data_IF_966728992661
#
_entry.id   IF_966728992661
#
_cell.length_a   1.000
_cell.length_b   1.000
_cell.length_c   1.000
_cell.angle_alpha   90.00
_cell.angle_beta   90.00
_cell.angle_gamma   90.00
#
_symmetry.space_group_name_H-M   'P 1'
#
loop_
_entity.id
_entity.type
_entity.pdbx_description
1 polymer ?
#
# COMPACT_ATOMS: atom_id res chain seq x y z
N UNK A 1 -15.88 -29.12 -28.19
CA UNK A 1 -15.76 -27.15 -28.63
C UNK A 1 -16.39 -26.67 -27.78
N UNK A 2 -17.59 -27.16 -26.63
CA UNK A 2 -18.00 -26.02 -26.41
C UNK A 2 -17.40 -25.64 -24.79
N UNK A 3 -16.53 -26.58 -24.13
CA UNK A 3 -16.26 -25.93 -22.95
C UNK A 3 -14.77 -24.72 -23.08
N UNK A 4 -14.01 -25.21 -24.05
CA UNK A 4 -12.94 -23.93 -24.42
C UNK A 4 -13.52 -22.53 -24.74
N UNK A 5 -14.87 -22.35 -25.41
CA UNK A 5 -15.90 -21.36 -25.47
C UNK A 5 -15.53 -20.54 -23.82
N UNK A 6 -16.05 -21.55 -23.37
CA UNK A 6 -16.89 -21.05 -22.06
C UNK A 6 -15.90 -20.40 -20.99
N UNK A 7 -14.44 -20.99 -21.10
CA UNK A 7 -13.20 -20.53 -20.41
C UNK A 7 -12.70 -19.48 -20.03
N UNK A 8 -12.83 -19.12 -22.44
CA UNK A 8 -12.21 -18.04 -22.68
C UNK A 8 -12.82 -16.54 -22.58
N UNK A 9 -14.70 -17.00 -22.20
CA UNK A 9 -15.39 -16.19 -22.01
C UNK A 9 -15.71 -15.69 -20.39
N UNK A 10 -14.85 -16.62 -19.77
CA UNK A 10 -14.74 -16.37 -18.34
C UNK A 10 -13.39 -15.66 -17.99
N UNK A 11 -12.48 -15.47 -19.02
CA UNK A 11 -11.38 -15.14 -18.73
C UNK A 11 -11.29 -13.20 -19.27
N UNK A 12 -12.33 -13.19 -20.27
CA UNK A 12 -12.83 -12.10 -20.93
C UNK A 12 -13.32 -11.20 -20.37
N UNK A 13 -14.49 -11.62 -19.55
CA UNK A 13 -15.78 -10.67 -18.42
C UNK A 13 -14.83 -11.04 -17.18
N UNK A 14 -13.65 -11.53 -16.58
CA UNK A 14 -12.53 -11.21 -15.33
C UNK A 14 -11.82 -10.55 -15.76
N UNK A 15 -11.35 -10.11 -17.04
CA UNK A 15 -10.55 -8.95 -17.47
C UNK A 15 -11.15 -7.74 -17.79
N UNK A 16 -12.21 -7.85 -18.12
CA UNK A 16 -13.18 -6.19 -18.00
C UNK A 16 -13.85 -5.99 -16.81
N UNK A 17 -13.73 -6.61 -15.94
CA UNK A 17 -13.88 -6.56 -14.49
C UNK A 17 -13.13 -5.80 -14.09
N UNK A 18 -11.60 -5.85 -14.20
CA UNK A 18 -10.38 -5.57 -13.49
C UNK A 18 -10.37 -4.38 -14.43
N UNK A 19 -10.47 -4.21 -15.71
CA UNK A 19 -10.43 -2.79 -16.04
C UNK A 19 -11.26 -1.61 -16.29
N UNK A 20 -12.27 -2.32 -15.58
CA UNK A 20 -13.68 -1.35 -15.23
C UNK A 20 -13.13 -0.93 -14.03
N UNK A 21 -12.87 -1.39 -12.93
CA UNK A 21 -12.40 -1.30 -11.60
C UNK A 21 -10.57 -0.01 -12.22
N UNK A 22 -9.68 -0.15 -12.73
CA UNK A 22 -8.67 0.71 -12.90
C UNK A 22 -9.34 2.16 -13.42
N UNK A 23 -10.32 1.71 -14.31
CA UNK A 23 -11.20 3.23 -15.21
C UNK A 23 -11.41 4.01 -14.37
N UNK A 24 -12.20 3.13 -13.13
CA UNK A 24 -12.87 3.90 -11.96
C UNK A 24 -11.76 4.83 -11.27
N UNK A 25 -10.60 4.13 -10.98
CA UNK A 25 -9.55 5.11 -10.58
C UNK A 25 -9.26 6.36 -11.33
N UNK A 26 -9.04 6.12 -12.50
CA UNK A 26 -8.26 6.85 -13.85
C UNK A 26 -9.29 8.01 -13.75
N UNK A 27 -10.60 8.16 -13.82
CA UNK A 27 -11.68 8.98 -13.82
C UNK A 27 -11.43 10.23 -13.10
N UNK A 28 -10.54 10.52 -11.83
CA UNK A 28 -10.55 11.20 -10.91
C UNK A 28 -9.43 12.00 -11.19
N UNK A 29 -8.67 11.77 -12.10
CA UNK A 29 -7.15 12.82 -12.41
C UNK A 29 -7.43 13.78 -13.46
N UNK A 30 -7.66 15.06 -12.66
CA UNK A 30 -7.71 16.30 -13.67
C UNK A 30 -6.54 16.54 -14.50
N UNK A 31 -6.57 17.20 -16.15
CA UNK A 31 -5.31 17.31 -16.78
C UNK A 31 -4.22 18.06 -15.79
N UNK A 32 -2.85 17.89 -14.99
CA UNK A 32 -2.28 18.68 -14.92
C UNK A 32 -1.22 19.73 -16.15
N UNK A 33 -1.62 21.31 -16.13
CA UNK A 33 -0.40 22.38 -17.10
C UNK A 33 0.33 21.73 -16.91
N UNK A 34 1.78 21.85 -17.66
CA UNK A 34 2.80 21.68 -17.43
C UNK A 34 3.79 22.68 -17.57
N UNK A 35 3.05 24.18 -16.98
CA UNK A 35 3.70 25.02 -17.36
C UNK A 35 4.05 26.14 -15.92
N UNK A 36 3.55 25.53 -14.93
CA UNK A 36 4.50 25.80 -13.63
C UNK A 36 5.43 24.45 -13.27
N UNK A 37 7.01 25.10 -13.24
CA UNK A 37 7.54 24.35 -12.58
C UNK A 37 7.33 24.37 -10.94
N UNK A 38 6.54 22.65 -10.63
CA UNK A 38 6.24 22.58 -9.41
C UNK A 38 7.66 22.70 -8.83
N UNK A 39 7.58 23.75 -7.66
CA UNK A 39 8.53 23.57 -6.34
C UNK A 39 8.51 21.92 -5.96
N UNK A 40 9.71 21.50 -6.11
CA UNK A 40 10.03 20.33 -5.73
C UNK A 40 8.59 19.67 -4.79
N UNK A 41 7.99 18.70 -4.83
CA UNK A 41 6.84 18.58 -4.98
C UNK A 41 7.32 18.11 -2.92
N UNK A 42 6.48 19.00 -2.19
CA UNK A 42 6.07 18.90 -1.10
C UNK A 42 6.34 17.76 -0.06
N UNK A 43 6.90 17.20 0.74
CA UNK A 43 7.16 16.05 0.71
C UNK A 43 6.11 15.70 1.56
N UNK A 44 5.27 14.78 1.83
CA UNK A 44 4.05 14.38 2.14
C UNK A 44 3.98 12.61 3.01
N UNK A 45 3.65 12.59 3.72
CA UNK A 45 3.25 11.42 4.53
C UNK A 45 2.22 10.63 3.70
N UNK A 46 2.14 9.49 3.87
CA UNK A 46 1.29 8.62 2.84
C UNK A 46 0.30 7.68 4.21
N UNK A 47 -0.90 7.46 4.16
CA UNK A 47 -1.46 6.49 4.95
C UNK A 47 -2.24 5.66 4.09
N UNK A 48 -1.85 4.11 4.61
CA UNK A 48 -3.07 3.36 3.72
C UNK A 48 -3.44 2.46 5.08
N UNK A 49 -4.85 2.26 4.90
CA UNK A 49 -5.68 1.78 5.62
C UNK A 49 -6.44 0.65 5.20
N UNK A 50 -6.35 -0.45 5.49
CA UNK A 50 -7.18 -2.05 5.07
C UNK A 50 -7.93 -2.65 5.96
N UNK A 51 -9.35 -3.28 5.95
CA UNK A 51 -10.69 -3.60 6.39
C UNK A 51 -10.90 -4.87 5.66
N UNK A 52 -10.26 -6.04 6.20
CA UNK A 52 -10.13 -7.10 5.12
C UNK A 52 -11.68 -7.81 5.28
N UNK A 53 -12.78 -7.67 5.61
CA UNK A 53 -14.08 -8.44 5.63
C UNK A 53 -15.16 -7.97 4.46
N UNK A 54 -14.46 -8.55 3.37
CA UNK A 54 -15.55 -8.70 2.43
C UNK A 54 -16.05 -10.46 2.32
N UNK A 55 -17.41 -10.22 1.88
CA UNK A 55 -17.97 -11.80 1.58
C UNK A 55 -17.31 -12.52 2.45
N UNK A 56 -17.27 -12.52 3.40
CA UNK A 56 -16.52 -13.42 4.74
C UNK A 56 -15.34 -14.33 4.46
N UNK A 57 -14.27 -13.97 3.70
CA UNK A 57 -13.23 -14.04 3.74
C UNK A 57 -12.15 -13.08 3.90
N UNK A 58 -11.44 -13.43 5.04
CA UNK A 58 -10.33 -12.56 5.54
C UNK A 58 -9.43 -12.75 4.71
N UNK A 59 -8.59 -11.71 4.32
CA UNK A 59 -7.58 -11.43 3.68
C UNK A 59 -6.25 -10.79 3.92
N UNK A 60 -4.91 -11.17 3.65
CA UNK A 60 -4.05 -10.89 4.48
C UNK A 60 -3.67 -9.62 4.67
N UNK A 61 -3.97 -8.75 5.51
CA UNK A 61 -3.60 -6.77 6.07
C UNK A 61 -2.40 -6.68 5.28
N UNK A 62 -1.57 -7.42 5.76
CA UNK A 62 -0.13 -7.00 5.96
C UNK A 62 0.33 -6.79 4.27
N UNK A 63 -0.08 -7.36 3.54
CA UNK A 63 0.39 -7.41 1.74
C UNK A 63 -0.70 -6.53 1.05
N UNK A 64 -1.59 -5.87 1.39
CA UNK A 64 -2.58 -4.93 0.67
C UNK A 64 -1.82 -3.79 1.24
N UNK A 65 -1.33 -3.35 3.18
CA UNK A 65 -0.88 -2.25 3.28
C UNK A 65 1.01 -2.28 2.57
N UNK A 66 1.66 -2.82 2.85
CA UNK A 66 2.88 -2.74 2.04
C UNK A 66 2.68 -2.63 0.76
N UNK A 67 1.72 -3.18 -0.35
CA UNK A 67 1.73 -2.74 -1.44
C UNK A 67 1.24 -1.50 -1.64
N UNK A 68 0.07 -0.90 -0.69
CA UNK A 68 -0.30 0.79 -0.92
C UNK A 68 1.09 1.66 -0.66
N UNK A 69 1.73 1.15 0.49
CA UNK A 69 3.15 1.80 1.12
C UNK A 69 4.64 2.21 -0.29
N UNK A 70 3.82 1.11 -1.25
CA UNK A 70 4.94 0.81 -2.21
C UNK A 70 4.63 1.85 -3.52
N UNK A 71 3.07 2.24 -3.39
CA UNK A 71 2.46 3.19 -4.22
C UNK A 71 2.93 4.19 -4.53
N UNK A 72 2.40 4.40 -2.81
CA UNK A 72 3.29 6.17 -2.10
C UNK A 72 4.54 6.36 -2.20
N UNK A 73 5.72 5.42 -2.11
CA UNK A 73 6.91 5.65 -2.10
C UNK A 73 7.56 6.54 -3.23
N UNK A 74 6.74 6.91 -4.67
CA UNK A 74 7.69 7.83 -5.23
C UNK A 74 7.72 9.12 -4.76
N UNK A 75 6.85 9.10 -3.66
CA UNK A 75 7.51 10.50 -2.89
C UNK A 75 9.16 10.54 -1.89
N UNK A 76 9.49 9.46 -1.71
CA UNK A 76 10.54 9.55 -0.90
C UNK A 76 9.81 9.44 0.41
N UNK A 77 10.68 8.74 1.33
CA UNK A 77 10.32 8.76 2.90
C UNK A 77 11.78 8.66 3.93
N UNK A 78 11.40 9.11 5.21
CA UNK A 78 12.12 8.68 6.19
C UNK A 78 12.11 7.64 6.81
N UNK A 79 10.96 7.16 6.99
CA UNK A 79 10.50 6.21 8.08
C UNK A 79 9.33 5.48 7.36
N UNK A 80 9.21 4.47 7.58
CA UNK A 80 7.44 3.45 7.25
C UNK A 80 7.45 2.63 8.78
N UNK A 81 5.83 2.80 8.57
CA UNK A 81 5.75 1.40 9.53
C UNK A 81 4.12 1.16 9.51
N UNK A 82 4.15 -0.28 9.79
CA UNK A 82 2.58 -1.13 8.89
C UNK A 82 2.14 -1.67 10.87
N UNK A 83 0.97 -1.80 11.14
CA UNK A 83 0.42 -2.12 12.32
C UNK A 83 -1.00 -2.74 12.08
N UNK A 84 -0.94 -3.85 12.07
CA UNK A 84 -2.32 -4.71 12.13
C UNK A 84 -2.80 -5.34 13.12
N UNK A 85 -4.04 -6.19 13.59
CA UNK A 85 -4.87 -6.68 14.96
C UNK A 85 -5.14 -7.75 14.22
N UNK A 86 -5.77 -8.03 15.28
CA UNK A 86 -6.35 -10.03 15.26
C UNK A 86 -6.42 -10.06 16.65
N UNK A 87 -7.77 -10.64 17.19
CA UNK A 87 -8.46 -10.98 18.66
C UNK A 87 -8.06 -9.40 19.33
N UNK A 88 -8.49 -8.08 18.41
CA UNK A 88 -7.93 -6.99 19.32
C UNK A 88 -6.36 -7.09 20.14
N UNK A 89 -5.56 -7.84 19.24
CA UNK A 89 -4.24 -7.58 19.91
C UNK A 89 -3.38 -6.75 18.47
N UNK A 90 -2.66 -5.81 18.66
CA UNK A 90 -2.22 -5.00 17.81
C UNK A 90 -0.80 -5.46 17.45
N UNK A 91 -0.12 -5.95 16.25
CA UNK A 91 1.04 -5.85 15.89
C UNK A 91 1.75 -5.22 15.15
N UNK A 92 3.25 -4.25 15.63
CA UNK A 92 3.08 -3.12 15.05
C UNK A 92 4.75 -3.54 14.34
N UNK A 93 5.19 -3.40 13.13
CA UNK A 93 6.54 -2.97 12.91
C UNK A 93 6.87 -1.95 12.25
N UNK A 94 7.94 -1.43 12.57
CA UNK A 94 8.16 0.51 12.02
C UNK A 94 9.50 0.10 11.98
N UNK A 95 10.29 0.87 11.09
CA UNK A 95 11.36 1.21 10.31
C UNK A 95 12.03 2.14 10.00
N UNK A 96 12.95 2.97 10.63
CA UNK A 96 13.61 4.32 9.72
C UNK A 96 14.29 3.98 8.76
N UNK A 97 14.30 4.52 7.51
CA UNK A 97 15.26 3.67 6.61
C UNK A 97 16.58 4.32 6.90
N UNK A 98 17.33 3.77 5.82
CA UNK A 98 19.04 3.56 6.01
C UNK A 98 19.39 5.09 5.69
N UNK A 99 20.61 5.86 6.18
CA UNK A 99 21.56 7.32 5.49
C UNK A 99 21.54 7.37 4.37
N UNK A 100 21.50 6.31 3.51
CA UNK A 100 21.66 6.17 2.26
C UNK A 100 20.75 5.45 1.22
N UNK A 101 19.62 5.38 1.63
CA UNK A 101 18.43 4.17 0.70
C UNK A 101 17.26 4.61 1.86
N UNK A 102 16.12 4.48 0.77
CA UNK A 102 14.78 4.33 1.34
C UNK A 102 14.67 2.66 1.63
N UNK A 103 15.31 2.06 2.37
CA UNK A 103 14.98 0.66 2.80
C UNK A 103 14.34 0.21 3.62
N UNK A 104 13.05 1.44 4.19
CA UNK A 104 12.25 0.83 6.03
C UNK A 104 10.79 -0.19 4.53
N UNK A 105 10.69 -0.35 3.57
CA UNK A 105 9.73 -0.99 3.16
C UNK A 105 10.56 -2.48 3.06
N UNK A 106 11.74 -2.30 2.44
CA UNK A 106 12.16 -3.68 2.23
C UNK A 106 12.36 -4.82 3.73
N UNK A 107 12.59 -3.16 4.61
CA UNK A 107 12.83 -4.08 6.02
C UNK A 107 11.72 -4.37 6.74
N UNK A 108 10.56 -4.00 6.26
CA UNK A 108 8.82 -4.32 6.53
C UNK A 108 8.86 -5.47 6.09
N UNK A 109 8.90 -5.96 4.70
CA UNK A 109 8.81 -6.82 4.15
C UNK A 109 9.26 -8.15 4.46
N UNK A 110 10.52 -8.22 5.49
CA UNK A 110 11.14 -9.19 6.03
C UNK A 110 10.13 -10.00 6.94
N UNK A 111 9.46 -8.90 8.04
CA UNK A 111 8.74 -9.07 9.28
C UNK A 111 7.05 -9.79 8.55
N UNK A 112 6.72 -10.07 7.28
CA UNK A 112 5.41 -10.45 6.94
C UNK A 112 4.68 -11.65 7.90
N UNK A 113 5.57 -12.60 8.70
CA UNK A 113 5.27 -13.31 9.64
C UNK A 113 4.32 -12.86 10.94
N UNK A 114 5.13 -11.82 11.28
CA UNK A 114 4.88 -11.32 12.62
C UNK A 114 2.97 -10.82 12.27
N UNK A 115 2.19 -10.67 11.14
CA UNK A 115 1.53 -10.22 10.71
C UNK A 115 0.73 -11.10 10.09
N UNK A 116 0.97 -12.23 10.37
CA UNK A 116 0.18 -13.60 9.62
C UNK A 116 -1.24 -13.54 10.41
N UNK A 117 -1.64 -13.66 9.63
CA UNK A 117 -3.49 -14.09 9.80
C UNK A 117 -4.53 -12.62 10.15
N UNK A 118 -3.57 -11.78 10.51
CA UNK A 118 -4.39 -10.34 10.66
C UNK A 118 -4.67 -9.97 9.34
N UNK A 119 -6.04 -8.84 9.49
CA UNK A 119 -7.00 -9.17 8.72
C UNK A 119 -7.48 -7.51 8.80
N UNK A 120 -6.93 -6.77 9.22
CA UNK A 120 -7.43 -5.14 9.45
C UNK A 120 -6.18 -4.65 10.34
N UNK A 121 -6.06 -3.40 9.50
CA UNK A 121 -4.47 -2.78 9.91
C UNK A 121 -4.25 -1.53 9.04
N UNK A 122 -3.57 -0.69 9.62
CA UNK A 122 -3.33 0.55 9.31
C UNK A 122 -1.28 0.57 8.82
N UNK A 123 -0.93 1.66 7.69
CA UNK A 123 0.32 1.60 7.32
C UNK A 123 0.96 3.08 7.04
N UNK A 124 1.94 3.45 7.46
CA UNK A 124 2.32 4.74 6.95
C UNK A 124 3.13 4.60 6.46
N UNK A 125 4.01 5.89 5.68
CA UNK A 125 5.32 6.40 5.31
C UNK A 125 5.31 7.76 5.81
N UNK A 126 6.06 7.78 6.96
CA UNK A 126 6.30 9.14 7.34
C UNK A 126 7.84 10.16 6.63
N UNK A 127 7.37 11.49 6.73
CA UNK A 127 8.70 12.45 6.07
C UNK A 127 9.22 13.00 7.78
N UNK A 128 10.64 13.21 8.01
CA UNK A 128 10.70 13.56 9.57
C UNK A 128 10.94 15.21 9.21
N UNK A 129 10.19 16.12 9.45
CA UNK A 129 10.32 17.61 9.42
C UNK A 129 10.47 18.29 11.11
N UNK A 130 10.55 17.52 12.05
CA UNK A 130 10.77 17.28 13.73
C UNK A 130 11.21 15.84 14.11
N UNK A 131 12.18 15.85 14.88
CA UNK A 131 13.16 14.98 15.16
C UNK A 131 13.78 13.80 14.44
N UNK A 132 14.30 13.05 15.05
CA UNK A 132 15.89 12.08 14.34
C UNK A 132 14.44 10.89 13.79
N UNK A 133 15.47 10.56 12.21
CA UNK A 133 15.11 9.63 11.71
C UNK A 133 15.48 8.16 12.65
N UNK A 134 14.71 7.68 13.36
CA UNK A 134 14.70 6.80 14.35
C UNK A 134 13.55 5.54 14.15
N UNK A 135 13.75 4.05 14.30
CA UNK A 135 12.89 2.99 14.38
C UNK A 135 12.18 3.40 15.68
N UNK A 136 11.76 4.58 16.73
CA UNK A 136 11.14 4.89 17.54
C UNK A 136 10.38 5.63 17.19
N UNK A 137 10.81 6.93 16.44
CA UNK A 137 9.56 8.02 15.98
C UNK A 137 8.86 7.47 14.57
#
# INVERSE_FOLDING_TARGET
>A
LSLSLSLSLSLSLSRMAALRRLERIAGHLAPVNNNNLIPSLAPTCGIVGYVGYEGGKEGPAFDFLLEGLRILENRGYDSAGITTMKDNVLTTTKYASSRSTSDALSRLAKHKGQHKDNCVGIAHTRWATHGAKTDTN
#
